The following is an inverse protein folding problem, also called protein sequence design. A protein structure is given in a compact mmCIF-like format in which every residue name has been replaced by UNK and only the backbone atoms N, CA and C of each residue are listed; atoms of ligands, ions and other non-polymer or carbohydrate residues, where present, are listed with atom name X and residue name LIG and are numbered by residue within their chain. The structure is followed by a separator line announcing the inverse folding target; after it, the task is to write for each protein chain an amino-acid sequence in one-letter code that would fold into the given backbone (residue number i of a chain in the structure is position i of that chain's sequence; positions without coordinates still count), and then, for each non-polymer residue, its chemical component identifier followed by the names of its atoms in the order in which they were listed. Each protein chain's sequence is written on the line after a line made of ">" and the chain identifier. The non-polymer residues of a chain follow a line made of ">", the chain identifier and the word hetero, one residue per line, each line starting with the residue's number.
data_IF_195462269636
#
_entry.id   IF_195462269636
#
_cell.length_a   1.000
_cell.length_b   1.000
_cell.length_c   1.000
_cell.angle_alpha   90.00
_cell.angle_beta   90.00
_cell.angle_gamma   90.00
#
_symmetry.space_group_name_H-M   'P 1'
#
loop_
_entity.id
_entity.type
_entity.pdbx_description
1 polymer ?
#
# COMPACT_ATOMS: atom_id res chain seq x y z
N UNK A 1 7.08 -9.82 3.68
CA UNK A 1 5.70 -9.84 4.73
C UNK A 1 4.86 -9.28 3.88
N UNK A 2 3.52 -10.07 4.16
CA UNK A 2 2.36 -9.16 2.67
C UNK A 2 0.83 -9.26 3.34
N UNK A 3 1.06 -7.92 3.52
CA UNK A 3 -0.07 -7.58 4.26
C UNK A 3 -0.51 -7.30 5.37
N UNK A 4 0.61 -7.09 6.00
CA UNK A 4 0.92 -7.54 7.44
C UNK A 4 0.91 -6.02 8.65
N UNK A 5 1.72 -4.94 8.24
CA UNK A 5 2.07 -4.35 9.35
C UNK A 5 1.05 -3.12 9.60
N UNK A 6 0.09 -3.03 8.36
CA UNK A 6 -0.99 -2.58 8.82
C UNK A 6 -2.47 -2.58 9.10
N UNK A 7 -2.13 -3.91 9.63
CA UNK A 7 -2.94 -4.39 10.30
C UNK A 7 -2.54 -4.53 12.20
N UNK A 8 -1.06 -4.38 12.46
CA UNK A 8 -0.37 -4.09 14.24
C UNK A 8 -0.74 -3.03 14.45
N UNK A 9 -0.83 -3.18 15.54
CA UNK A 9 -1.62 -1.84 16.71
C UNK A 9 -0.43 -1.17 16.72
N UNK A 10 1.11 -1.93 17.04
CA UNK A 10 2.38 -0.70 16.72
C UNK A 10 3.20 -1.53 16.07
N UNK A 11 3.24 -0.90 14.10
CA UNK A 11 4.03 -1.74 13.49
C UNK A 11 5.34 -0.70 13.58
N UNK A 12 5.57 0.47 14.04
CA UNK A 12 7.13 0.71 14.15
C UNK A 12 8.04 -0.44 14.93
N UNK A 13 7.62 -0.37 16.16
CA UNK A 13 8.04 -1.54 17.35
C UNK A 13 8.37 -2.96 16.36
N UNK A 14 7.00 -3.57 16.01
CA UNK A 14 6.81 -4.45 15.05
C UNK A 14 7.72 -4.62 13.99
N UNK A 15 8.07 -3.60 12.87
CA UNK A 15 8.76 -3.94 12.30
C UNK A 15 10.41 -3.78 12.58
N UNK A 16 10.36 -2.85 13.65
CA UNK A 16 12.31 -2.91 14.21
C UNK A 16 13.00 -4.09 14.57
N UNK A 17 11.56 -4.66 15.11
CA UNK A 17 11.65 -5.93 15.96
C UNK A 17 12.23 -7.30 14.94
N UNK A 18 11.13 -7.11 13.64
CA UNK A 18 11.58 -7.97 12.68
C UNK A 18 13.10 -7.97 11.94
N UNK A 19 13.90 -6.82 11.97
CA UNK A 19 15.10 -6.76 11.50
C UNK A 19 16.11 -7.56 11.89
N UNK A 20 15.73 -8.39 12.63
CA UNK A 20 16.76 -9.32 13.28
C UNK A 20 16.93 -10.48 12.77
N UNK A 21 15.92 -10.75 11.92
CA UNK A 21 14.87 -12.30 11.64
C UNK A 21 15.72 -11.90 9.82
N UNK A 22 15.76 -11.35 9.10
CA UNK A 22 16.41 -11.27 7.83
C UNK A 22 16.84 -10.34 7.42
N UNK A 23 18.12 -10.34 6.71
CA UNK A 23 18.76 -9.13 6.01
C UNK A 23 18.17 -8.67 4.72
N UNK A 24 17.52 -9.21 4.20
CA UNK A 24 16.53 -8.23 2.77
C UNK A 24 15.08 -9.06 3.17
N UNK A 25 14.33 -8.03 3.12
CA UNK A 25 12.55 -8.16 2.73
C UNK A 25 12.14 -7.78 1.74
N UNK A 26 10.90 -8.54 1.61
CA UNK A 26 9.88 -8.06 0.56
C UNK A 26 8.79 -7.67 1.06
N UNK A 27 7.93 -6.71 1.16
CA UNK A 27 7.05 -5.94 1.58
C UNK A 27 5.56 -6.08 0.32
N UNK A 28 4.40 -6.27 1.17
CA UNK A 28 3.11 -5.68 -0.03
C UNK A 28 2.23 -5.27 1.09
N UNK A 29 1.87 -4.42 0.29
CA UNK A 29 1.51 -2.69 0.87
C UNK A 29 0.33 -2.68 0.41
N UNK A 30 -1.04 -2.22 1.35
CA UNK A 30 -2.01 -1.99 0.49
C UNK A 30 -1.87 -0.33 0.45
N UNK A 31 -2.37 0.12 -0.25
CA UNK A 31 -2.50 1.69 -0.54
C UNK A 31 -4.16 2.05 -0.41
N UNK A 32 -4.45 2.45 0.99
CA UNK A 32 -6.16 2.53 1.50
C UNK A 32 -5.88 4.21 1.16
N UNK A 33 -4.66 5.27 1.95
CA UNK A 33 -5.15 6.62 1.33
C UNK A 33 -5.30 7.17 0.19
N UNK A 34 -6.47 8.13 -0.20
CA UNK A 34 -6.32 8.45 -1.67
C UNK A 34 -7.70 9.69 -1.44
N UNK A 35 -6.83 10.80 -2.28
CA UNK A 35 -7.84 11.72 -2.34
C UNK A 35 -10.04 11.41 -1.89
N UNK A 36 -9.74 10.26 -2.96
CA UNK A 36 -11.52 9.99 -3.04
C UNK A 36 -11.81 8.92 -1.88
N UNK A 37 -10.83 8.36 -1.07
CA UNK A 37 -11.23 7.72 0.00
C UNK A 37 -11.58 8.40 1.20
N UNK A 38 -10.50 9.69 1.22
CA UNK A 38 -10.73 10.49 2.57
C UNK A 38 -12.10 10.76 1.93
N UNK A 39 -12.17 11.97 1.33
CA UNK A 39 -13.35 12.63 0.99
C UNK A 39 -15.11 11.42 1.24
N UNK A 40 -14.73 10.78 0.69
CA UNK A 40 -15.96 9.52 0.87
C UNK A 40 -16.13 9.14 2.55
N UNK A 41 -14.88 8.85 2.80
CA UNK A 41 -14.74 8.01 4.55
C UNK A 41 -15.14 6.79 4.28
N UNK A 42 -16.36 5.98 3.64
CA UNK A 42 -16.91 5.02 3.67
C UNK A 42 -15.74 4.04 3.36
N UNK A 43 -14.83 4.18 2.42
CA UNK A 43 -14.24 3.24 1.82
C UNK A 43 -13.15 2.46 2.90
N UNK A 44 -12.30 4.06 3.28
CA UNK A 44 -11.62 3.23 4.45
C UNK A 44 -12.87 2.32 5.66
N UNK A 45 -13.16 3.08 6.09
CA UNK A 45 -14.06 2.26 7.39
C UNK A 45 -14.74 1.01 6.99
N UNK A 46 -14.97 0.87 5.60
CA UNK A 46 -15.32 -0.71 4.75
C UNK A 46 -14.25 -1.68 5.40
N UNK A 47 -13.10 -0.94 4.83
CA UNK A 47 -11.23 -1.76 4.88
C UNK A 47 -11.31 -2.27 6.40
N UNK A 48 -11.16 -1.12 7.18
CA UNK A 48 -11.47 -1.58 9.02
C UNK A 48 -12.12 -2.46 9.25
N UNK A 49 -13.29 -2.47 8.99
CA UNK A 49 -14.64 -3.56 9.30
C UNK A 49 -14.32 -4.67 8.83
N UNK A 50 -13.89 -4.96 7.44
CA UNK A 50 -13.66 -6.06 6.81
C UNK A 50 -12.78 -6.74 6.91
N UNK A 51 -11.18 -6.09 6.70
CA UNK A 51 -9.86 -6.89 6.55
C UNK A 51 -9.10 -6.26 7.95
N UNK A 52 -9.60 -5.59 8.93
CA UNK A 52 -8.83 -5.04 9.96
C UNK A 52 -7.67 -3.84 10.05
N UNK A 53 -7.71 -3.01 8.72
CA UNK A 53 -6.83 -1.97 8.50
C UNK A 53 -6.81 -1.28 9.57
N UNK A 54 -5.58 -1.48 10.54
CA UNK A 54 -5.67 -0.31 11.55
C UNK A 54 -4.61 1.07 11.19
N UNK A 55 -4.34 0.92 10.48
CA UNK A 55 -3.19 1.92 9.38
C UNK A 55 -3.45 2.22 7.63
N UNK A 56 -3.57 3.17 7.67
CA UNK A 56 -3.65 3.43 6.06
C UNK A 56 -2.96 4.22 5.95
N UNK A 57 -1.99 3.79 4.55
CA UNK A 57 -0.67 4.48 3.66
C UNK A 57 -0.87 5.15 2.39
N UNK A 58 -0.16 6.17 2.10
CA UNK A 58 0.01 6.18 0.53
C UNK A 58 1.16 5.80 0.34
N UNK A 59 2.07 5.29 -0.88
CA UNK A 59 3.40 5.17 -1.07
C UNK A 59 4.78 5.80 -0.10
N UNK A 60 4.37 7.10 -0.42
CA UNK A 60 5.39 8.24 0.44
C UNK A 60 5.28 7.30 1.97
N UNK A 61 4.27 7.90 2.52
CA UNK A 61 3.65 7.09 4.46
C UNK A 61 4.43 5.97 4.21
N UNK A 62 3.58 5.04 3.47
CA UNK A 62 4.28 3.50 3.67
C UNK A 62 6.04 3.48 3.71
N UNK A 63 6.38 3.86 2.23
CA UNK A 63 7.82 4.09 2.37
C UNK A 63 8.68 5.07 3.91
N UNK A 64 8.14 5.92 4.19
CA UNK A 64 8.96 6.74 4.95
C UNK A 64 9.04 5.75 6.76
N UNK A 65 7.86 5.12 6.79
CA UNK A 65 7.46 4.38 7.77
C UNK A 65 8.15 3.03 7.96
N UNK A 66 8.78 2.54 6.50
CA UNK A 66 9.83 1.75 6.31
C UNK A 66 11.25 2.16 6.99
N UNK A 67 11.61 3.18 6.26
CA UNK A 67 12.65 3.90 6.73
C UNK A 67 13.13 4.15 8.10
N UNK A 68 12.26 4.70 8.89
CA UNK A 68 11.94 5.27 9.89
C UNK A 68 12.28 3.64 11.10
N UNK A 69 11.69 2.52 10.65
CA UNK A 69 11.82 1.50 11.22
C UNK A 69 12.93 0.54 10.95
N UNK A 70 14.25 1.32 10.40
CA UNK A 70 15.47 1.21 9.87
C UNK A 70 15.82 0.30 8.47
N UNK A 71 14.57 0.21 7.84
CA UNK A 71 15.03 -0.33 6.53
C UNK A 71 15.54 0.70 5.83
N UNK A 72 16.30 0.14 4.60
CA UNK A 72 17.04 0.90 3.31
C UNK A 72 16.24 0.21 2.04
N UNK A 73 15.44 1.29 1.44
CA UNK A 73 14.46 0.57 0.17
C UNK A 73 15.65 0.90 -0.74
N UNK A 74 15.49 -0.42 -1.21
CA UNK A 74 16.31 -0.84 -2.42
C UNK A 74 15.35 -1.13 -3.91
N UNK A 75 13.96 -0.87 -3.60
CA UNK A 75 13.53 -1.40 -4.76
C UNK A 75 11.81 -1.26 -4.38
N UNK A 76 11.11 -0.47 -5.19
CA UNK A 76 9.74 -0.37 -5.30
C UNK A 76 9.01 -0.38 -6.66
N UNK A 77 7.90 -1.41 -6.66
CA UNK A 77 6.68 -0.89 -7.75
C UNK A 77 5.36 -1.54 -7.11
N UNK A 78 4.47 -0.75 -8.09
CA UNK A 78 3.40 -0.94 -8.06
C UNK A 78 2.66 -2.45 -8.40
N UNK A 79 1.94 -3.29 -7.80
CA UNK A 79 1.50 -4.39 -8.10
C UNK A 79 0.31 -4.43 -9.41
N UNK A 80 -0.46 -2.97 -9.75
CA UNK A 80 -1.33 -3.10 -10.52
C UNK A 80 -2.37 -3.87 -9.65
N UNK A 81 -2.93 -3.90 -8.78
CA UNK A 81 -3.66 -4.68 -8.35
C UNK A 81 -4.83 -3.93 -8.51
N UNK A 82 -4.99 -2.91 -8.80
CA UNK A 82 -6.33 -1.90 -9.81
C UNK A 82 -6.72 -2.30 -11.23
N UNK A 83 -5.82 -2.97 -11.71
CA UNK A 83 -6.29 -3.68 -12.91
C UNK A 83 -6.16 -5.18 -12.98
N UNK A 84 -5.69 -5.74 -11.68
CA UNK A 84 -5.21 -7.58 -12.17
C UNK A 84 -6.65 -7.96 -11.55
N UNK A 85 -7.09 -7.80 -10.80
CA UNK A 85 -8.86 -8.48 -9.84
C UNK A 85 -9.37 -8.84 -11.02
N UNK A 86 -9.38 -10.33 -10.08
CA UNK A 86 -10.33 -11.48 -10.74
C UNK A 86 -11.89 -11.13 -11.13
N UNK A 87 -12.72 -10.74 -9.65
CA UNK A 87 -14.09 -10.77 -9.75
C UNK A 87 -14.34 -9.31 -9.90
N UNK A 88 -14.43 -8.74 -11.50
CA UNK A 88 -14.90 -7.44 -11.75
C UNK A 88 -16.35 -7.80 -11.94
N UNK A 89 -17.10 -6.88 -11.23
CA UNK A 89 -18.59 -6.14 -11.41
C UNK A 89 -18.67 -5.68 -12.78
N UNK A 90 -19.94 -5.44 -13.84
CA UNK A 90 -19.48 -4.48 -14.76
C UNK A 90 -19.46 -3.15 -14.43
N UNK A 91 -19.94 -2.53 -13.41
CA UNK A 91 -19.77 -1.37 -13.00
C UNK A 91 -18.20 -0.93 -12.82
N UNK A 92 -17.00 -1.99 -12.22
CA UNK A 92 -15.77 -1.50 -11.84
C UNK A 92 -15.11 -1.72 -13.22
N UNK A 93 -15.78 -2.14 -14.55
CA UNK A 93 -15.00 -2.12 -15.31
C UNK A 93 -14.69 -1.27 -16.04
N UNK A 94 -16.11 -0.09 -15.99
CA UNK A 94 -16.26 0.81 -16.79
C UNK A 94 -15.42 2.63 -16.02
N UNK A 95 -14.94 2.10 -14.52
CA UNK A 95 -14.34 2.88 -13.23
C UNK A 95 -13.11 2.39 -13.55
N UNK A 96 -12.55 1.59 -14.28
CA UNK A 96 -11.44 1.44 -14.89
C UNK A 96 -10.50 2.30 -16.27
N UNK A 97 -11.30 2.54 -17.06
CA UNK A 97 -10.72 3.14 -17.99
C UNK A 97 -10.14 4.81 -18.03
N UNK A 98 -11.26 5.64 -17.06
CA UNK A 98 -10.23 6.96 -16.14
C UNK A 98 -9.28 6.66 -15.78
N UNK A 99 -9.35 5.71 -14.86
CA UNK A 99 -7.69 4.91 -14.47
C UNK A 99 -6.68 4.68 -15.12
N UNK A 100 -6.95 4.12 -16.04
CA UNK A 100 -5.85 3.15 -17.39
C UNK A 100 -5.53 4.90 -17.60
N UNK A 101 -6.40 5.88 -17.94
CA UNK A 101 -5.49 6.63 -18.84
C UNK A 101 -4.59 7.80 -17.58
N UNK A 102 -5.42 8.26 -16.49
CA UNK A 102 -4.40 9.01 -16.04
C UNK A 102 -3.54 8.13 -14.98
N UNK A 103 -3.15 6.76 -14.62
CA UNK A 103 -2.16 6.31 -14.36
C UNK A 103 -1.22 6.27 -15.41
N UNK A 104 -1.38 6.55 -16.76
CA UNK A 104 -0.43 6.34 -18.18
C UNK A 104 0.45 7.81 -17.79
N UNK A 105 -0.04 8.85 -17.81
CA UNK A 105 0.32 10.07 -17.27
C UNK A 105 0.77 10.60 -16.41
N UNK A 106 0.74 9.66 -15.27
CA UNK A 106 1.61 10.26 -14.01
C UNK A 106 0.91 8.72 -12.71
N UNK A 107 1.29 7.87 -12.86
CA UNK A 107 0.98 6.71 -12.10
C UNK A 107 1.10 6.78 -10.39
N UNK A 108 2.08 7.81 -10.06
CA UNK A 108 1.86 8.45 -9.08
C UNK A 108 0.38 9.25 -8.40
N UNK A 109 0.14 10.20 -9.61
CA UNK A 109 -0.72 11.05 -9.02
C UNK A 109 -2.33 10.33 -9.08
N UNK A 110 -2.03 9.04 -9.85
CA UNK A 110 -3.21 8.69 -9.92
C UNK A 110 -3.60 8.34 -8.96
N UNK A 111 -2.79 7.29 -8.28
CA UNK A 111 -2.72 6.23 -6.70
C UNK A 111 -3.35 7.34 -5.94
N UNK A 112 -2.41 8.52 -5.58
CA UNK A 112 -2.93 9.35 -4.51
C UNK A 112 -4.52 10.06 -4.89
N UNK A 113 -4.59 10.46 -6.06
CA UNK A 113 -6.43 10.73 -6.29
C UNK A 113 -7.52 9.67 -6.38
N UNK A 114 -6.96 8.44 -6.64
CA UNK A 114 -8.17 7.45 -7.48
C UNK A 114 -8.14 6.59 -5.89
N UNK A 115 -7.20 6.29 -5.75
CA UNK A 115 -6.65 4.61 -4.46
C UNK A 115 -6.50 3.20 -5.57
N UNK A 116 -6.67 2.37 -4.76
CA UNK A 116 -6.84 1.18 -5.00
C UNK A 116 -6.03 0.15 -5.26
N UNK A 117 -4.43 0.76 -5.09
CA UNK A 117 -3.43 -0.21 -5.41
C UNK A 117 -2.74 -0.51 -4.33
N UNK A 118 -1.82 -1.72 -4.81
CA UNK A 118 -0.54 -2.06 -3.34
C UNK A 118 0.79 -1.69 -3.94
N UNK A 119 1.40 -1.68 -3.33
CA UNK A 119 2.89 -1.55 -3.21
C UNK A 119 3.34 -2.72 -2.63
N UNK A 120 4.25 -3.24 -3.73
CA UNK A 120 5.33 -4.20 -3.48
C UNK A 120 7.24 -3.42 -3.36
N UNK A 121 7.67 -3.56 -2.28
CA UNK A 121 9.11 -3.07 -1.25
C UNK A 121 10.11 -4.05 -1.43
N UNK A 122 11.00 -3.97 -1.70
CA UNK A 122 12.29 -4.75 -1.80
C UNK A 122 13.12 -3.65 -0.84
N UNK A 123 13.18 -4.45 0.67
CA UNK A 123 14.41 -3.62 1.38
C UNK A 123 15.01 -4.59 2.15
N UNK A 124 16.48 -3.93 2.81
CA UNK A 124 17.59 -4.21 3.24
C UNK A 124 17.05 -3.95 4.53
N UNK A 125 17.79 -4.50 6.03
CA UNK A 125 18.47 -4.17 7.35
C UNK A 125 19.69 -3.12 7.19
N UNK A 126 19.41 -2.01 7.96
CA UNK A 126 20.80 -1.13 8.13
C UNK A 126 21.77 -1.38 8.49
N UNK A 127 21.09 -2.27 9.92
CA UNK A 127 22.27 -3.07 10.82
C UNK A 127 22.71 -4.62 10.41
N UNK A 128 22.32 -4.83 9.70
CA UNK A 128 22.68 -6.12 9.80
C UNK A 128 24.30 -6.45 8.77
#
# INVERSE_FOLDING_TARGET
>A
MLDVFEHVRDPFTFLEKSLTFAKYFVFHIPLDLSVLAVLRNIPLLSVREKVGHLHYYTKDLALETLKDSGYEILHWNYTQASLSSPNRSLKTKMMSIPRKIFYWIHKDFGVRLLGGETLIVLAKAKNF
#
